data_IF_621070646899
#
_entry.id   IF_621070646899
#
_cell.length_a   1.000
_cell.length_b   1.000
_cell.length_c   1.000
_cell.angle_alpha   90.00
_cell.angle_beta   90.00
_cell.angle_gamma   90.00
#
_symmetry.space_group_name_H-M   'P 1'
#
loop_
_entity.id
_entity.type
_entity.pdbx_description
1 polymer ?
#
# COMPACT_ATOMS: atom_id res chain seq x y z
N UNK A 1 -20.55 -33.38 4.03
CA UNK A 1 -20.80 -32.15 3.10
C UNK A 1 -20.10 -31.04 3.89
N UNK A 2 -20.21 -30.99 5.03
CA UNK A 2 -19.02 -29.71 5.33
C UNK A 2 -17.88 -29.83 5.16
N UNK A 3 -16.83 -30.73 5.38
CA UNK A 3 -15.60 -31.08 5.55
C UNK A 3 -15.00 -30.55 3.91
N UNK A 4 -15.56 -31.28 3.06
CA UNK A 4 -15.27 -30.45 1.48
C UNK A 4 -15.69 -28.78 1.46
N UNK A 5 -16.83 -27.75 1.96
CA UNK A 5 -17.02 -26.59 2.01
C UNK A 5 -15.64 -26.01 2.70
N UNK A 6 -15.04 -26.44 3.83
CA UNK A 6 -14.06 -26.13 4.29
C UNK A 6 -13.45 -25.68 3.64
N UNK A 7 -12.62 -26.98 2.78
CA UNK A 7 -11.86 -27.24 1.82
C UNK A 7 -11.89 -25.98 0.74
N UNK A 8 -12.78 -25.85 0.32
CA UNK A 8 -13.19 -24.99 -1.04
C UNK A 8 -12.76 -23.48 -0.58
N UNK A 9 -13.30 -23.26 0.74
CA UNK A 9 -13.08 -21.83 1.31
C UNK A 9 -11.76 -21.42 1.12
N UNK A 10 -10.99 -22.91 1.88
CA UNK A 10 -9.54 -22.37 2.12
C UNK A 10 -8.44 -22.43 1.06
N UNK A 11 -9.35 -22.79 -0.03
CA UNK A 11 -8.34 -22.55 -1.78
C UNK A 11 -8.88 -21.89 -2.64
N UNK A 12 -9.97 -20.86 -2.08
CA UNK A 12 -10.17 -19.46 -2.50
C UNK A 12 -9.51 -18.03 -1.99
N UNK A 13 -9.38 -18.64 -0.89
CA UNK A 13 -8.23 -17.45 -0.40
C UNK A 13 -6.79 -18.00 -0.55
N UNK A 14 -6.36 -18.66 -1.09
CA UNK A 14 -5.05 -18.65 -1.91
C UNK A 14 -4.81 -18.14 -2.48
N UNK A 15 -5.90 -18.14 -4.13
CA UNK A 15 -5.91 -17.49 -5.18
C UNK A 15 -5.58 -16.11 -5.79
N UNK A 16 -5.43 -15.23 -4.33
CA UNK A 16 -5.61 -13.54 -4.30
C UNK A 16 -4.24 -13.30 -3.30
N UNK A 17 -3.30 -14.01 -3.38
CA UNK A 17 -1.63 -13.85 -2.48
C UNK A 17 -0.94 -14.19 -3.93
N UNK A 18 0.37 -13.63 -3.29
CA UNK A 18 1.48 -14.23 -3.76
C UNK A 18 2.73 -14.70 -2.89
N UNK A 19 1.97 -15.16 -1.62
CA UNK A 19 2.94 -15.95 -0.81
C UNK A 19 1.43 -16.33 0.36
N UNK A 20 2.09 -16.73 1.56
CA UNK A 20 1.89 -17.01 2.89
C UNK A 20 1.83 -15.82 3.58
N UNK A 21 1.11 -14.98 3.98
CA UNK A 21 1.00 -14.10 4.59
C UNK A 21 0.52 -14.44 6.06
N UNK A 22 0.57 -14.09 7.11
CA UNK A 22 0.71 -14.36 8.52
C UNK A 22 -0.50 -13.65 9.47
N UNK A 23 -1.39 -14.11 9.82
CA UNK A 23 -2.45 -13.22 11.06
C UNK A 23 -1.43 -12.22 12.12
N UNK A 24 -1.68 -11.26 12.36
CA UNK A 24 -0.82 -10.49 13.56
C UNK A 24 -1.84 -10.88 14.98
N UNK A 25 -1.66 -12.08 15.65
CA UNK A 25 -2.21 -12.23 16.81
C UNK A 25 -1.50 -11.50 17.82
N UNK A 26 -0.63 -11.06 17.70
CA UNK A 26 0.18 -10.10 18.90
C UNK A 26 -0.12 -8.59 19.10
N UNK A 27 -0.96 -8.35 17.61
CA UNK A 27 -2.05 -6.88 17.28
C UNK A 27 -0.79 -5.55 17.37
N UNK A 28 0.88 -6.27 17.35
CA UNK A 28 1.90 -5.24 17.00
C UNK A 28 1.82 -4.11 15.84
N UNK A 29 1.16 -4.38 15.21
CA UNK A 29 0.59 -4.35 13.80
C UNK A 29 -0.63 -3.44 13.82
N UNK A 30 -1.48 -3.16 14.26
CA UNK A 30 -2.82 -3.07 14.66
C UNK A 30 -2.61 -1.03 14.63
N UNK A 31 -1.58 -0.63 15.12
CA UNK A 31 -1.53 0.80 15.43
C UNK A 31 -1.20 1.46 14.47
N UNK A 32 -0.24 0.76 13.39
CA UNK A 32 0.31 1.36 12.14
C UNK A 32 -0.47 1.47 10.83
N UNK A 33 -1.75 1.05 10.63
CA UNK A 33 -2.68 1.57 9.44
C UNK A 33 -4.20 1.45 10.39
N UNK A 34 -5.33 1.82 9.59
CA UNK A 34 -6.79 1.34 9.90
C UNK A 34 -7.22 0.65 8.43
N UNK A 35 -8.83 0.73 8.70
CA UNK A 35 -8.98 0.16 7.44
C UNK A 35 -10.48 1.18 6.79
N UNK A 36 -10.33 1.28 5.40
CA UNK A 36 -11.06 1.85 5.01
C UNK A 36 -12.23 1.19 4.44
N UNK A 37 -13.32 1.79 4.35
CA UNK A 37 -14.43 0.72 3.74
C UNK A 37 -15.38 2.20 2.42
N UNK A 38 -15.13 1.29 1.53
CA UNK A 38 -16.04 1.72 0.16
C UNK A 38 -16.64 1.23 -0.22
N UNK A 39 -17.60 1.98 -1.50
CA UNK A 39 -18.45 1.03 -1.91
C UNK A 39 -19.79 2.05 -2.67
N UNK A 40 -20.45 1.64 -3.67
CA UNK A 40 -22.18 2.27 -3.97
C UNK A 40 -22.76 1.66 -4.81
N UNK A 41 -24.25 0.87 -4.15
CA UNK A 41 -24.77 1.10 -3.18
C UNK A 41 -24.01 1.12 -1.70
N UNK A 42 -23.23 -0.18 -1.70
CA UNK A 42 -23.12 -0.42 -0.50
C UNK A 42 -21.87 0.01 0.03
N UNK A 43 -22.26 0.36 1.18
CA UNK A 43 -20.78 1.41 1.48
C UNK A 43 -19.09 0.35 2.05
N UNK A 44 -19.49 -0.83 1.99
CA UNK A 44 -18.65 -1.94 2.33
C UNK A 44 -18.51 -2.98 1.57
N UNK A 45 -18.61 -2.34 0.25
CA UNK A 45 -18.48 -3.45 -0.89
C UNK A 45 -16.73 -3.31 -0.94
N UNK A 46 -16.13 -2.85 -0.84
CA UNK A 46 -14.51 -2.44 -0.62
C UNK A 46 -13.80 -2.59 0.36
N UNK A 47 -12.75 -2.77 1.13
CA UNK A 47 -12.09 -2.73 2.03
C UNK A 47 -10.20 -2.52 1.45
N UNK A 48 -9.73 -1.19 2.22
CA UNK A 48 -8.17 -1.20 1.59
C UNK A 48 -7.49 -0.54 3.19
N UNK A 49 -6.23 -0.54 3.46
CA UNK A 49 -5.93 -0.32 4.49
C UNK A 49 -5.18 1.12 4.69
N UNK A 50 -5.07 2.11 5.60
CA UNK A 50 -4.68 3.66 4.95
C UNK A 50 -3.38 3.34 6.38
N UNK A 51 -3.04 4.71 6.27
CA UNK A 51 -1.81 5.23 7.05
C UNK A 51 -1.92 6.25 7.29
N UNK A 52 -2.07 7.14 8.74
CA UNK A 52 -1.90 7.98 9.18
C UNK A 52 -0.89 8.96 8.48
N UNK A 53 -0.66 10.10 7.65
CA UNK A 53 0.54 10.58 7.41
C UNK A 53 0.60 11.90 8.16
N UNK A 54 -0.02 12.48 8.73
CA UNK A 54 -0.21 13.98 9.48
C UNK A 54 -1.15 13.66 10.90
N UNK A 55 -1.52 14.72 11.59
CA UNK A 55 -3.03 15.30 12.02
C UNK A 55 -4.34 15.23 11.62
N UNK A 56 -4.20 15.40 10.10
CA UNK A 56 -5.36 15.44 9.30
C UNK A 56 -5.54 14.92 8.23
N UNK A 57 -4.48 14.39 8.03
CA UNK A 57 -4.55 13.46 6.63
C UNK A 57 -4.35 12.39 6.70
N UNK A 58 -4.55 11.22 5.95
CA UNK A 58 -4.27 9.74 5.38
C UNK A 58 -3.86 9.48 4.11
N UNK A 59 -2.77 8.52 3.95
CA UNK A 59 -2.85 7.89 2.86
C UNK A 59 -3.31 6.53 2.49
N UNK A 60 -3.56 6.31 1.29
CA UNK A 60 -3.96 4.96 1.03
C UNK A 60 -4.18 4.88 -0.74
N UNK A 61 -4.58 3.73 -1.27
CA UNK A 61 -3.94 3.45 -2.54
C UNK A 61 -5.37 4.51 -3.94
N UNK A 62 -5.32 4.54 -4.58
CA UNK A 62 -6.24 4.94 -5.74
C UNK A 62 -7.37 4.00 -6.51
N UNK A 63 -6.51 3.13 -6.53
CA UNK A 63 -7.29 1.52 -7.53
C UNK A 63 -8.30 0.95 -6.65
N UNK A 64 -8.44 1.48 -4.42
CA UNK A 64 -9.71 0.75 -4.44
C UNK A 64 -11.17 1.70 -4.91
N UNK A 65 -11.75 1.06 -5.40
CA UNK A 65 -13.09 2.08 -5.92
C UNK A 65 -13.38 2.91 -4.62
N UNK A 66 -14.49 4.13 -4.91
CA UNK A 66 -15.32 4.72 -4.02
C UNK A 66 -14.58 5.54 -2.68
N UNK A 67 -13.21 5.64 -2.45
CA UNK A 67 -12.74 6.28 -1.48
C UNK A 67 -13.55 7.44 -0.83
N UNK A 68 -13.82 7.04 0.72
CA UNK A 68 -14.45 8.42 0.90
C UNK A 68 -13.21 9.88 1.12
N UNK A 69 -13.93 10.63 1.47
CA UNK A 69 -12.47 11.58 1.53
C UNK A 69 -11.55 12.06 1.06
N UNK A 70 -11.62 12.05 -0.23
CA UNK A 70 -10.44 12.00 -0.75
C UNK A 70 -10.21 13.05 -1.29
N UNK A 71 -9.54 14.04 -0.63
CA UNK A 71 -8.57 15.45 -0.74
C UNK A 71 -7.41 15.50 -1.99
N UNK A 72 -6.93 14.81 -2.47
CA UNK A 72 -6.01 15.03 -3.64
C UNK A 72 -5.09 13.48 -3.85
N UNK A 73 -5.40 13.45 -5.78
CA UNK A 73 -4.52 12.02 -6.31
C UNK A 73 -3.54 12.78 -6.64
N UNK A 74 -2.76 11.99 -6.85
CA UNK A 74 -1.73 11.82 -7.26
C UNK A 74 -1.46 12.40 -8.77
N UNK A 75 -0.27 13.39 -8.40
CA UNK A 75 -0.11 14.51 -9.86
C UNK A 75 0.57 13.88 -11.37
N UNK A 76 1.29 12.54 -11.29
CA UNK A 76 1.37 11.88 -12.07
C UNK A 76 0.58 11.19 -12.60
N UNK A 77 -0.60 10.74 -11.80
CA UNK A 77 -1.94 9.54 -12.11
C UNK A 77 -0.99 8.12 -10.62
N UNK A 78 -0.23 8.43 -10.33
CA UNK A 78 0.59 6.92 -9.73
C UNK A 78 -0.40 6.63 -8.88
N UNK A 79 -0.97 5.63 -8.07
CA UNK A 79 -1.85 4.51 -7.13
C UNK A 79 -1.88 5.36 -6.21
N UNK A 80 -1.77 6.46 -5.49
CA UNK A 80 -1.63 7.08 -4.34
C UNK A 80 -3.15 7.89 -4.52
N UNK A 81 -3.90 8.19 -2.67
CA UNK A 81 -4.18 9.13 -2.47
C UNK A 81 -4.21 10.04 -1.04
N UNK A 82 -4.47 10.71 -1.11
CA UNK A 82 -4.22 12.00 0.68
C UNK A 82 -6.05 11.74 0.67
N UNK A 83 -6.40 10.99 1.92
CA UNK A 83 -7.82 11.31 2.33
C UNK A 83 -8.05 12.13 3.85
N UNK A 84 -8.53 12.91 3.98
CA UNK A 84 -8.75 13.47 4.87
C UNK A 84 -9.58 12.50 5.76
N UNK A 85 -8.73 12.24 7.01
CA UNK A 85 -8.75 11.51 8.29
C UNK A 85 -8.23 12.17 9.73
N UNK A 86 -8.65 12.56 10.43
CA UNK A 86 -8.12 12.83 11.84
C UNK A 86 -7.60 11.89 12.28
N UNK A 87 -6.46 11.94 12.92
CA UNK A 87 -5.62 11.25 13.62
C UNK A 87 -6.18 11.22 15.00
N UNK A 88 -6.01 10.25 15.42
CA UNK A 88 -6.58 9.71 17.19
C UNK A 88 -5.31 9.80 18.30
N UNK A 89 -4.58 10.57 17.85
CA UNK A 89 -3.33 10.76 18.96
C UNK A 89 -2.10 10.95 18.00
N UNK A 90 -1.33 9.91 18.53
CA UNK A 90 -0.02 9.56 17.96
C UNK A 90 -0.08 8.80 16.12
N UNK A 91 1.27 9.21 15.28
CA UNK A 91 0.77 8.74 13.64
C UNK A 91 2.04 8.58 13.56
N UNK A 92 2.32 7.33 12.95
CA UNK A 92 3.71 6.61 12.61
C UNK A 92 4.93 7.60 11.77
N UNK A 93 5.80 7.49 12.34
CA UNK A 93 7.08 7.81 11.68
C UNK A 93 7.59 7.44 10.60
N UNK A 94 7.87 8.02 9.53
CA UNK A 94 7.96 7.96 8.48
C UNK A 94 9.53 8.08 7.61
N UNK A 95 10.39 7.17 6.91
CA UNK A 95 11.73 7.61 6.27
C UNK A 95 11.77 7.01 4.58
N UNK A 96 12.57 6.92 4.29
CA UNK A 96 13.21 6.36 2.95
C UNK A 96 13.37 5.06 3.27
N UNK A 97 13.06 4.11 2.43
CA UNK A 97 13.28 2.85 2.46
C UNK A 97 15.29 2.55 2.04
N UNK A 98 15.31 1.75 2.61
CA UNK A 98 16.75 1.44 1.97
C UNK A 98 16.73 0.15 1.69
N UNK A 99 17.43 -0.23 0.55
CA UNK A 99 18.07 -1.85 0.08
C UNK A 99 18.44 -2.74 0.65
N UNK A 100 18.02 -3.71 0.64
CA UNK A 100 18.45 -4.82 1.21
C UNK A 100 17.50 -4.97 2.64
N UNK A 101 17.10 -3.79 3.30
CA UNK A 101 16.43 -3.61 4.59
C UNK A 101 14.98 -4.70 4.53
N UNK A 102 15.53 -5.61 5.79
CA UNK A 102 14.41 -6.15 6.10
C UNK A 102 12.53 -5.40 6.57
N UNK A 103 12.30 -6.04 5.90
CA UNK A 103 10.45 -5.28 5.92
C UNK A 103 9.37 -5.86 6.40
N UNK A 104 8.41 -5.80 7.12
CA UNK A 104 7.18 -6.22 7.28
C UNK A 104 6.19 -5.39 7.00
N UNK A 105 5.40 -5.89 5.36
CA UNK A 105 4.38 -5.78 4.76
C UNK A 105 2.59 -5.63 6.09
N UNK A 106 2.52 -4.97 6.09
CA UNK A 106 1.07 -5.07 7.16
C UNK A 106 0.25 -4.26 6.33
N UNK A 107 -1.50 -5.07 6.94
CA UNK A 107 -2.11 -4.25 6.30
C UNK A 107 -3.44 -5.30 7.13
N UNK A 108 -4.69 -5.26 6.29
CA UNK A 108 -6.25 -5.97 6.32
C UNK A 108 -6.34 -7.24 5.37
N UNK A 109 -6.23 -8.46 5.86
CA UNK A 109 -6.91 -9.25 4.80
C UNK A 109 -8.92 -9.18 5.10
N UNK A 110 -9.22 -10.08 4.06
CA UNK A 110 -10.72 -10.05 3.64
C UNK A 110 -11.66 -10.48 4.69
N UNK A 111 -10.31 -11.04 5.80
CA UNK A 111 -11.57 -11.70 7.17
C UNK A 111 -11.32 -10.48 8.28
N UNK A 112 -11.03 -9.28 7.84
CA UNK A 112 -10.88 -8.15 8.79
C UNK A 112 -9.95 -8.63 10.01
N UNK A 113 -8.94 -9.35 9.30
CA UNK A 113 -7.83 -9.79 10.43
C UNK A 113 -6.66 -8.83 10.13
N UNK A 114 -5.97 -8.50 11.16
CA UNK A 114 -4.33 -7.60 10.62
C UNK A 114 -3.48 -8.45 10.07
N UNK A 115 -3.04 -8.49 8.95
CA UNK A 115 -2.05 -9.71 8.30
C UNK A 115 -0.91 -8.93 7.71
N UNK A 116 0.27 -10.14 8.19
CA UNK A 116 1.91 -9.70 7.91
C UNK A 116 2.59 -10.79 7.26
N UNK A 117 3.28 -9.91 5.95
CA UNK A 117 3.91 -10.29 5.17
C UNK A 117 5.27 -9.89 5.62
N UNK A 118 6.61 -10.87 5.61
CA UNK A 118 8.28 -10.85 5.48
C UNK A 118 9.09 -10.53 4.43
N UNK A 119 10.10 -9.57 4.53
CA UNK A 119 10.82 -9.47 2.82
C UNK A 119 11.69 -8.48 3.70
N UNK A 120 12.48 -7.91 2.53
CA UNK A 120 13.35 -7.53 2.06
C UNK A 120 12.51 -6.51 0.88
N UNK A 121 13.42 -5.34 1.06
CA UNK A 121 13.37 -4.15 -0.48
C UNK A 121 14.20 -4.71 -1.37
N UNK A 122 14.34 -4.35 -2.05
CA UNK A 122 15.13 -4.70 -3.69
C UNK A 122 14.91 -3.63 -4.51
N UNK A 123 16.45 -3.41 -5.25
CA UNK A 123 16.66 -2.26 -6.18
C UNK A 123 15.42 -1.70 -6.32
N UNK A 124 15.42 -0.26 -6.78
CA UNK A 124 14.44 0.55 -7.37
C UNK A 124 15.16 1.12 -8.13
N UNK A 125 14.56 1.91 -9.40
CA UNK A 125 13.28 1.94 -9.68
C UNK A 125 12.88 0.96 -10.47
N UNK A 126 11.41 0.99 -10.36
CA UNK A 126 10.53 0.04 -10.94
C UNK A 126 9.36 0.85 -11.38
N UNK A 127 9.17 0.88 -12.76
CA UNK A 127 7.99 1.61 -13.30
C UNK A 127 6.77 1.09 -13.87
N UNK A 128 6.00 0.93 -13.25
CA UNK A 128 4.54 0.18 -13.85
C UNK A 128 4.01 0.99 -14.77
N UNK A 129 3.98 -0.25 -16.02
CA UNK A 129 4.08 0.05 -17.45
C UNK A 129 2.28 -0.05 -17.30
N UNK A 130 1.81 -0.72 -16.31
CA UNK A 130 0.05 -0.35 -16.40
C UNK A 130 -0.49 0.50 -16.01
N UNK A 131 0.14 1.47 -15.24
CA UNK A 131 -0.05 2.32 -14.65
C UNK A 131 -0.16 4.04 -15.71
N UNK A 132 0.71 4.18 -16.44
CA UNK A 132 1.40 4.75 -17.31
C UNK A 132 1.57 6.58 -16.65
N UNK A 133 1.65 6.15 -15.20
CA UNK A 133 1.77 7.21 -14.04
C UNK A 133 3.76 7.54 -14.53
N UNK A 134 4.76 7.06 -15.10
CA UNK A 134 6.51 7.27 -15.27
C UNK A 134 7.03 7.34 -13.54
N UNK A 135 5.98 7.56 -12.48
CA UNK A 135 6.51 7.22 -11.15
C UNK A 135 7.05 5.80 -10.57
N UNK A 136 8.23 5.95 -10.07
CA UNK A 136 9.03 5.20 -10.14
C UNK A 136 8.94 4.23 -8.61
N UNK A 137 8.32 3.25 -8.75
CA UNK A 137 7.78 2.20 -7.63
C UNK A 137 9.10 1.52 -7.12
N UNK A 138 8.71 1.04 -5.36
CA UNK A 138 9.74 0.19 -4.65
C UNK A 138 9.10 -1.63 -4.68
N UNK A 139 9.88 -2.22 -4.64
CA UNK A 139 9.81 -3.47 -4.63
C UNK A 139 10.10 -4.18 -3.60
N UNK A 140 9.57 -5.16 -2.77
CA UNK A 140 9.97 -5.51 -1.88
C UNK A 140 9.06 -7.19 -2.17
N UNK A 141 9.93 -7.93 -1.55
CA UNK A 141 9.58 -9.88 -1.41
C UNK A 141 8.37 -9.72 -0.44
N UNK A 142 8.22 -9.42 0.11
CA UNK A 142 6.88 -9.73 1.16
C UNK A 142 5.73 -10.40 0.70
N UNK A 143 5.05 -11.18 1.26
CA UNK A 143 3.86 -11.60 0.63
C UNK A 143 2.81 -10.91 0.92
N UNK A 144 2.07 -10.48 -0.27
CA UNK A 144 0.87 -9.80 -0.13
C UNK A 144 -0.71 -10.52 -0.38
N UNK A 145 -1.76 -9.94 0.60
CA UNK A 145 -3.06 -10.15 0.20
C UNK A 145 -4.13 -9.40 -0.36
N UNK A 146 -5.05 -9.25 -0.73
CA UNK A 146 -6.23 -8.23 -1.07
C UNK A 146 -6.67 -7.81 0.57
N UNK A 147 -6.61 -6.40 0.19
CA UNK A 147 -7.12 -5.64 1.37
C UNK A 147 -5.95 -5.22 2.31
N UNK A 148 -4.72 -5.65 2.03
CA UNK A 148 -3.27 -5.34 2.20
C UNK A 148 -3.00 -4.32 1.22
N UNK A 149 -3.41 -3.71 0.28
CA UNK A 149 -3.47 -2.49 -0.58
C UNK A 149 -3.61 -1.31 0.68
N UNK A 150 -2.46 0.07 0.18
CA UNK A 150 -2.96 1.38 1.48
C UNK A 150 -1.85 0.63 2.83
N UNK A 151 -1.71 -0.18 3.19
CA UNK A 151 -1.28 -0.66 4.33
C UNK A 151 0.34 -0.72 4.51
N UNK A 152 0.74 -0.12 5.56
CA UNK A 152 2.28 0.24 5.50
C UNK A 152 3.01 -1.08 5.60
N UNK A 153 4.75 -0.43 4.77
CA UNK A 153 5.30 -1.31 4.62
C UNK A 153 6.67 -0.64 5.69
N UNK A 154 6.74 -1.44 6.81
CA UNK A 154 7.33 -1.31 8.09
C UNK A 154 9.14 -1.92 7.68
N UNK A 155 9.86 -1.14 8.16
CA UNK A 155 11.01 -1.01 8.38
C UNK A 155 11.54 -1.67 9.83
N UNK A 156 12.40 -2.53 10.15
CA UNK A 156 12.66 -2.76 11.53
C UNK A 156 13.11 -2.07 12.39
N UNK A 157 13.16 -0.80 11.94
CA UNK A 157 13.33 -0.09 13.28
C UNK A 157 11.73 0.88 13.34
N UNK A 158 10.85 0.05 13.21
CA UNK A 158 9.44 0.78 13.22
C UNK A 158 9.11 1.94 12.47
N UNK A 159 9.73 2.26 11.68
CA UNK A 159 9.35 3.12 10.92
C UNK A 159 8.70 2.77 9.43
N UNK A 160 7.60 3.46 8.69
CA UNK A 160 7.03 3.85 7.50
C UNK A 160 7.72 3.88 6.82
N UNK A 161 8.23 2.88 5.50
CA UNK A 161 8.91 3.20 4.37
C UNK A 161 8.35 3.46 2.99
N UNK A 162 6.92 3.35 3.29
CA UNK A 162 6.04 3.21 2.03
C UNK A 162 4.67 2.92 2.57
N UNK A 163 3.60 2.30 1.27
CA UNK A 163 2.36 1.79 1.53
C UNK A 163 2.33 0.76 0.17
N UNK A 164 2.12 -0.54 0.72
CA UNK A 164 1.70 -1.43 -0.19
C UNK A 164 0.69 -1.06 -1.27
N UNK A 165 1.03 -1.49 -2.76
CA UNK A 165 -0.39 -1.31 -3.62
C UNK A 165 -0.25 -2.56 -4.44
N UNK A 166 0.69 -3.54 -4.58
CA UNK A 166 -0.07 -5.18 -4.84
C UNK A 166 1.03 -5.68 -5.81
N UNK A 167 0.97 -6.38 -5.94
CA UNK A 167 2.06 -7.70 -6.22
C UNK A 167 1.75 -8.22 -7.79
N UNK A 168 2.71 -8.71 -8.70
CA UNK A 168 3.04 -9.59 -9.91
C UNK A 168 2.40 -10.96 -9.55
N UNK A 169 1.70 -11.53 -10.06
CA UNK A 169 1.31 -13.02 -10.39
C UNK A 169 2.71 -13.75 -11.23
N UNK A 170 3.34 -13.12 -11.68
CA UNK A 170 4.27 -13.73 -12.95
C UNK A 170 5.27 -14.37 -11.97
N UNK A 171 5.82 -15.96 -13.02
CA UNK A 171 6.57 -16.27 -12.82
C UNK A 171 8.25 -16.16 -12.52
N UNK A 172 9.07 -16.06 -11.52
CA UNK A 172 10.17 -15.45 -11.25
C UNK A 172 11.05 -15.46 -12.28
N UNK A 173 11.17 -16.81 -13.20
CA UNK A 173 12.18 -16.72 -14.59
C UNK A 173 11.74 -15.87 -14.95
N UNK A 174 10.97 -14.92 -16.01
CA UNK A 174 11.17 -13.75 -16.51
C UNK A 174 11.31 -12.11 -15.74
N UNK A 175 11.45 -12.31 -14.57
CA UNK A 175 11.74 -11.27 -13.77
C UNK A 175 13.44 -11.53 -12.91
N UNK A 176 13.54 -12.35 -12.62
CA UNK A 176 14.78 -12.74 -12.54
C UNK A 176 16.21 -12.54 -12.76
N UNK A 177 16.09 -12.03 -14.57
CA UNK A 177 16.51 -11.50 -15.49
C UNK A 177 16.70 -9.96 -14.90
N UNK A 178 16.31 -9.24 -14.64
CA UNK A 178 16.35 -7.83 -13.61
C UNK A 178 17.53 -7.68 -12.51
N UNK A 179 19.09 -6.87 -12.85
CA UNK A 179 19.59 -6.94 -11.95
C UNK A 179 19.19 -6.23 -10.50
N UNK A 180 18.14 -5.78 -10.58
CA UNK A 180 17.76 -4.98 -9.02
C UNK A 180 17.06 -5.91 -8.54
N UNK A 181 16.54 -7.12 -8.56
CA UNK A 181 15.66 -7.75 -8.00
C UNK A 181 15.89 -9.71 -8.03
N UNK A 182 17.24 -9.17 -8.65
CA UNK A 182 17.77 -10.96 -8.12
C UNK A 182 17.94 -11.37 -6.90
N UNK A 183 17.37 -12.46 -6.56
CA UNK A 183 17.08 -13.37 -5.71
C UNK A 183 15.83 -13.02 -4.57
N UNK A 184 14.73 -12.05 -5.27
CA UNK A 184 14.07 -11.84 -4.99
C UNK A 184 13.15 -13.25 -5.11
N UNK A 185 12.24 -13.57 -4.15
CA UNK A 185 11.11 -14.90 -4.19
C UNK A 185 9.94 -14.17 -4.55
N UNK A 186 9.76 -13.09 -4.71
CA UNK A 186 7.83 -12.46 -4.97
C UNK A 186 8.73 -10.80 -5.34
N UNK A 187 7.27 -10.83 -5.81
CA UNK A 187 7.36 -9.28 -6.44
C UNK A 187 6.25 -8.71 -5.82
N UNK A 188 6.59 -7.83 -4.96
CA UNK A 188 5.14 -6.73 -4.38
C UNK A 188 5.76 -5.57 -4.33
N UNK A 189 4.68 -4.48 -4.28
CA UNK A 189 5.00 -3.23 -5.19
C UNK A 189 4.30 -2.33 -3.82
N UNK A 190 5.29 -1.15 -3.75
CA UNK A 190 4.97 -0.12 -2.49
C UNK A 190 5.03 1.30 -3.54
N UNK A 191 4.45 2.11 -2.71
CA UNK A 191 4.70 3.55 -3.10
C UNK A 191 5.82 3.63 -1.85
N UNK A 192 7.19 4.00 -2.40
CA UNK A 192 8.05 4.61 -1.54
C UNK A 192 7.75 6.09 -0.61
N UNK A 193 8.21 6.22 0.38
CA UNK A 193 8.01 7.35 1.29
C UNK A 193 8.56 8.56 0.22
N UNK A 194 9.50 8.96 -0.41
CA UNK A 194 9.87 9.83 -1.81
C UNK A 194 9.02 10.42 -2.02
N UNK A 195 7.98 9.59 -2.82
CA UNK A 195 6.73 9.37 -3.78
C UNK A 195 5.81 10.54 -2.91
N UNK A 196 5.28 9.51 -1.87
CA UNK A 196 4.06 10.23 -1.11
C UNK A 196 4.35 11.66 -0.41
N UNK A 197 5.86 11.77 -0.04
CA UNK A 197 6.76 13.24 0.86
C UNK A 197 6.59 14.13 -0.62
N UNK A 198 6.59 13.80 -1.89
CA UNK A 198 6.58 15.07 -2.93
C UNK A 198 5.35 15.28 -3.27
N UNK A 199 4.16 14.24 -3.27
CA UNK A 199 2.91 14.84 -3.49
C UNK A 199 2.12 15.35 -2.41
N UNK A 200 2.60 14.84 -1.08
CA UNK A 200 2.21 15.92 -0.10
C UNK A 200 3.17 17.52 -0.26
N UNK A 201 4.13 17.64 -0.47
CA UNK A 201 4.63 18.94 -0.95
C UNK A 201 3.57 19.19 -2.32
N UNK A 202 3.29 18.83 -2.69
CA UNK A 202 2.28 19.55 -4.13
C UNK A 202 0.93 19.92 -3.38
N UNK A 203 0.35 19.07 -2.72
CA UNK A 203 -0.97 19.13 -2.05
C UNK A 203 -0.92 20.36 -0.82
N UNK A 204 0.19 20.35 -0.21
CA UNK A 204 0.86 21.29 0.72
C UNK A 204 0.55 22.76 0.25
N UNK A 205 1.30 23.13 -1.01
CA UNK A 205 1.12 24.41 -2.08
C UNK A 205 -0.33 24.62 -2.20
N UNK A 206 -0.83 23.57 -2.53
CA UNK A 206 -2.18 23.90 -2.81
C UNK A 206 -3.72 24.20 -1.90
N UNK A 207 -2.83 23.68 -0.74
CA UNK A 207 -3.72 24.43 0.20
C UNK A 207 -3.57 25.39 0.82
N UNK A 208 -2.33 25.54 0.96
CA UNK A 208 -1.55 27.40 1.30
C UNK A 208 -1.75 28.49 0.37
N UNK A 209 -1.86 28.15 -1.30
CA UNK A 209 -2.83 29.33 -1.74
C UNK A 209 -3.96 28.82 -3.16
N UNK A 210 -5.18 28.81 -2.60
CA UNK A 210 -6.29 28.15 -3.04
C UNK A 210 -6.23 29.09 -4.51
N UNK A 211 -5.60 29.81 -4.65
CA UNK A 211 -6.26 30.43 -5.80
C UNK A 211 -5.25 30.77 -6.98
N UNK A 212 -4.20 30.73 -6.69
CA UNK A 212 -3.04 30.07 -7.63
C UNK A 212 -3.79 29.00 -8.46
N UNK A 213 -4.24 27.72 -7.98
CA UNK A 213 -4.44 26.96 -9.06
C UNK A 213 -5.44 27.19 -10.09
N UNK A 214 -5.72 28.68 -10.49
CA UNK A 214 -6.68 29.09 -11.74
C UNK A 214 -6.39 29.10 -12.60
N UNK A 215 -4.64 29.66 -12.59
CA UNK A 215 -3.89 29.86 -13.87
C UNK A 215 -2.96 28.57 -14.58
N UNK A 216 -3.26 27.53 -13.97
CA UNK A 216 -2.20 26.48 -15.15
C UNK A 216 -3.02 25.52 -15.51
N UNK A 217 -4.15 25.78 -16.03
CA UNK A 217 -5.10 25.33 -16.80
C UNK A 217 -5.32 26.42 -18.11
N UNK A 218 -4.42 26.39 -19.00
CA UNK A 218 -4.25 26.64 -20.57
C UNK A 218 -3.87 25.64 -21.63
#
# INVERSE_FOLDING_TARGET
MIKIMAYFLIGAVTAGCNGIVKPDFSGSANDSYFLVYSGFPAPYLYMASAVQWNDDYAVTTRHTPFIPNVKYSCSTGCDLVFILHKANGRYPSWRAPRVGESITAVGASPYFMTTTGKGKVYETPFVNAAEHSGDLYAIHDAPLIKGMSGGPVLASDGHIVGINIGFYSTTLNDVSNHSGVKGAERLSIFIPYSIIQREWGILQAKLDDPHGAKYVAK
#
